data_IF_868851243386
#
_entry.id   IF_868851243386
#
_cell.length_a   1.000
_cell.length_b   1.000
_cell.length_c   1.000
_cell.angle_alpha   90.00
_cell.angle_beta   90.00
_cell.angle_gamma   90.00
#
_symmetry.space_group_name_H-M   'P 1'
#
loop_
_entity.id
_entity.type
_entity.pdbx_description
1 polymer ?
#
# COMPACT_ATOMS: atom_id res chain seq x y z
N UNK A 1 -10.89 -10.35 7.09
CA UNK A 1 -10.04 -10.36 6.04
C UNK A 1 -9.09 -8.75 6.63
N UNK A 2 -7.80 -8.83 6.87
CA UNK A 2 -6.52 -8.60 7.69
C UNK A 2 -5.79 -7.68 6.37
N UNK A 3 -5.34 -6.45 6.91
CA UNK A 3 -4.35 -6.10 5.55
C UNK A 3 -2.80 -6.52 6.97
N UNK A 4 -2.19 -7.27 6.01
CA UNK A 4 -0.67 -7.12 6.88
C UNK A 4 0.45 -6.51 6.07
N UNK A 5 1.44 -6.50 6.42
CA UNK A 5 2.72 -6.16 5.63
C UNK A 5 4.11 -6.27 5.93
N UNK A 6 4.80 -6.93 5.54
CA UNK A 6 5.80 -7.59 5.45
C UNK A 6 7.58 -6.63 5.80
N UNK A 7 6.73 -5.48 5.59
CA UNK A 7 8.15 -4.31 5.96
C UNK A 7 7.24 -2.80 5.89
N UNK A 8 6.36 -2.76 7.69
CA UNK A 8 5.80 -1.69 7.99
C UNK A 8 6.49 -0.27 7.93
N UNK A 9 8.39 -0.34 7.62
CA UNK A 9 9.32 0.40 7.91
C UNK A 9 8.71 1.50 6.33
N UNK A 10 8.53 0.82 5.68
CA UNK A 10 8.45 1.67 4.10
C UNK A 10 7.04 2.40 4.41
N UNK A 11 6.08 2.12 5.59
CA UNK A 11 5.03 3.35 6.05
C UNK A 11 5.00 4.71 5.89
N UNK A 12 6.41 4.72 6.88
CA UNK A 12 6.98 5.74 7.14
C UNK A 12 7.47 6.90 5.65
N UNK A 13 7.41 6.42 4.62
CA UNK A 13 7.19 7.04 3.27
C UNK A 13 6.16 7.59 2.93
N UNK A 14 5.18 7.56 3.58
CA UNK A 14 4.04 8.33 3.41
C UNK A 14 4.00 9.13 3.84
N UNK A 15 4.31 10.28 5.03
CA UNK A 15 4.47 11.39 5.39
C UNK A 15 5.58 12.20 4.31
N UNK A 16 6.65 11.87 4.22
CA UNK A 16 7.54 12.02 3.03
C UNK A 16 6.78 12.41 1.45
N UNK A 17 6.30 11.10 1.25
CA UNK A 17 5.62 11.38 -0.23
C UNK A 17 4.57 12.05 -0.32
N UNK A 18 3.63 12.33 0.95
CA UNK A 18 2.71 13.71 0.86
C UNK A 18 3.48 15.04 0.88
N UNK A 19 4.09 15.17 1.73
CA UNK A 19 4.64 16.58 1.69
C UNK A 19 5.42 17.00 0.59
N UNK A 20 6.09 15.61 0.02
CA UNK A 20 6.57 15.79 -1.57
C UNK A 20 5.29 16.64 -2.85
N UNK A 21 4.11 15.20 -2.49
CA UNK A 21 2.86 15.63 -3.77
C UNK A 21 2.15 17.33 -3.14
N UNK A 22 2.20 17.64 -1.96
CA UNK A 22 1.86 19.07 -1.75
C UNK A 22 3.01 19.86 -2.14
N UNK A 23 3.99 19.97 -1.98
CA UNK A 23 5.32 20.79 -2.76
C UNK A 23 4.89 21.17 -3.87
N UNK A 24 5.23 19.44 -4.55
CA UNK A 24 4.80 19.43 -6.38
C UNK A 24 3.03 20.14 -6.45
N UNK A 25 2.67 20.11 -5.94
CA UNK A 25 1.04 20.67 -6.21
C UNK A 25 1.18 22.36 -6.25
N UNK A 26 1.94 22.96 -5.13
CA UNK A 26 2.06 24.32 -5.38
C UNK A 26 2.98 24.57 -6.22
N UNK A 27 3.54 24.11 -6.96
CA UNK A 27 4.72 24.25 -7.63
C UNK A 27 4.72 24.49 -9.39
N UNK A 28 4.05 23.02 -9.40
CA UNK A 28 4.06 22.79 -11.01
C UNK A 28 2.77 22.98 -11.51
N UNK A 29 1.68 22.96 -10.98
CA UNK A 29 0.06 23.06 -11.43
C UNK A 29 -0.09 24.56 -11.58
N UNK A 30 0.64 25.58 -11.40
CA UNK A 30 0.72 27.16 -11.79
C UNK A 30 -0.45 27.06 -12.56
N UNK A 31 -0.25 26.52 -13.89
CA UNK A 31 -0.60 26.56 -15.60
C UNK A 31 -1.62 25.61 -15.52
N UNK A 32 -1.81 24.31 -14.62
CA UNK A 32 -3.26 24.01 -14.88
C UNK A 32 -4.74 24.25 -14.09
N UNK A 33 -4.98 24.62 -14.74
CA UNK A 33 -7.13 25.47 -14.10
C UNK A 33 -7.63 24.03 -14.44
N UNK A 34 -8.27 23.93 -13.57
CA UNK A 34 -9.83 22.83 -13.36
C UNK A 34 -9.65 21.73 -13.18
N UNK A 35 -10.45 20.73 -13.39
CA UNK A 35 -10.71 18.96 -13.74
C UNK A 35 -9.45 18.39 -13.85
N UNK A 36 -8.60 18.92 -14.95
CA UNK A 36 -7.25 18.36 -15.40
C UNK A 36 -6.14 18.51 -14.20
N UNK A 37 -6.17 19.38 -13.29
CA UNK A 37 -5.23 19.61 -12.27
C UNK A 37 -5.72 18.58 -11.23
N UNK A 38 -7.15 18.26 -10.81
CA UNK A 38 -7.53 17.33 -9.85
C UNK A 38 -7.07 15.90 -10.48
N UNK A 39 -7.20 15.32 -11.49
CA UNK A 39 -7.32 13.93 -12.49
C UNK A 39 -6.10 13.90 -11.91
N UNK A 40 -4.50 14.94 -12.86
CA UNK A 40 -3.35 14.34 -12.80
C UNK A 40 -2.75 14.02 -11.55
N UNK A 41 -3.42 15.23 -10.10
CA UNK A 41 -3.29 15.18 -9.05
C UNK A 41 -3.01 14.22 -8.00
N UNK A 42 -4.79 13.53 -8.53
CA UNK A 42 -5.09 12.26 -7.74
C UNK A 42 -4.37 10.93 -8.59
N UNK A 43 -4.45 10.73 -9.60
CA UNK A 43 -3.39 9.89 -10.17
C UNK A 43 -1.99 9.56 -10.01
N UNK A 44 -1.79 10.92 -9.82
CA UNK A 44 -0.10 11.16 -9.26
C UNK A 44 0.37 10.34 -7.70
N UNK A 45 -1.07 10.59 -6.72
CA UNK A 45 -1.02 10.39 -5.89
C UNK A 45 -1.52 8.96 -5.39
N UNK A 46 -2.05 8.02 -6.31
CA UNK A 46 -2.42 7.23 -6.43
C UNK A 46 -1.41 6.17 -6.82
N UNK A 47 -0.48 6.44 -7.60
CA UNK A 47 0.72 5.51 -8.17
C UNK A 47 1.72 5.97 -7.32
N UNK A 48 1.65 6.56 -6.52
CA UNK A 48 2.72 6.97 -5.55
C UNK A 48 2.12 6.05 -4.11
N UNK A 49 1.19 6.61 -4.15
CA UNK A 49 0.44 5.20 -3.04
C UNK A 49 0.36 3.70 -3.32
N UNK A 50 0.26 3.28 -4.55
CA UNK A 50 0.31 1.77 -4.61
C UNK A 50 2.11 1.41 -5.04
N UNK A 51 2.81 2.41 -5.25
CA UNK A 51 4.21 2.19 -5.19
C UNK A 51 4.85 1.72 -3.67
N UNK A 52 4.36 2.92 -2.63
CA UNK A 52 4.43 2.37 -1.32
C UNK A 52 3.77 1.32 -0.42
N UNK A 53 2.28 0.75 -0.88
CA UNK A 53 2.12 -0.30 -0.15
C UNK A 53 2.67 -1.53 -1.60
N UNK A 54 3.72 -1.55 -2.51
CA UNK A 54 4.37 -2.66 -2.75
C UNK A 54 5.32 -2.91 -2.20
N UNK A 55 6.01 -1.89 -1.55
CA UNK A 55 6.80 -1.70 -1.37
C UNK A 55 7.00 -2.40 0.40
N UNK A 56 6.18 -1.75 0.78
CA UNK A 56 5.28 -2.35 2.04
C UNK A 56 5.59 -3.70 2.31
N UNK A 57 5.04 -4.58 1.07
CA UNK A 57 4.75 -5.60 0.79
C UNK A 57 3.13 -5.87 1.77
N UNK A 58 2.24 -4.80 1.23
CA UNK A 58 0.66 -5.05 1.37
C UNK A 58 0.12 -6.52 1.29
N UNK A 59 -0.04 -7.14 1.96
CA UNK A 59 -0.95 -8.06 1.67
C UNK A 59 -2.26 -8.08 2.05
N UNK A 60 -3.46 -8.92 1.47
CA UNK A 60 -4.97 -8.66 1.81
C UNK A 60 -4.65 -10.22 2.29
N UNK A 61 -4.43 -10.23 3.83
CA UNK A 61 -5.05 -11.96 4.90
C UNK A 61 -6.22 -12.26 5.16
N UNK A 62 -6.76 -13.46 4.61
CA UNK A 62 -7.73 -13.85 4.66
C UNK A 62 -7.60 -15.07 6.41
N UNK A 63 -7.91 -14.74 6.85
CA UNK A 63 -7.96 -15.14 8.65
C UNK A 63 -9.06 -16.01 7.99
N UNK A 64 -8.47 -17.55 8.05
CA UNK A 64 -9.26 -18.72 8.32
C UNK A 64 -9.26 -19.60 9.51
N UNK A 65 -10.38 -19.20 10.00
CA UNK A 65 -10.82 -20.57 11.74
C UNK A 65 -10.98 -21.52 10.92
N UNK A 66 -10.61 -21.95 10.17
CA UNK A 66 -10.26 -23.73 9.80
C UNK A 66 -9.84 -25.00 11.03
N UNK A 67 -10.52 -25.33 11.93
CA UNK A 67 -9.73 -26.45 12.12
C UNK A 67 -9.05 -27.33 11.69
N UNK A 68 -7.76 -27.79 11.99
CA UNK A 68 -7.07 -28.78 10.59
C UNK A 68 -6.66 -29.33 11.98
N UNK A 69 -7.40 -30.74 11.97
CA UNK A 69 -7.06 -31.83 12.44
C UNK A 69 -6.10 -32.87 11.58
N UNK A 70 -4.24 -32.58 12.58
CA UNK A 70 -3.95 -33.89 12.15
C UNK A 70 -3.56 -34.90 12.53
N UNK A 71 -3.83 -35.78 11.59
CA UNK A 71 -3.62 -37.04 12.27
C UNK A 71 -1.86 -37.88 12.27
N UNK A 72 -1.38 -37.58 13.06
CA UNK A 72 -0.04 -38.18 13.10
C UNK A 72 -0.29 -39.37 13.17
N UNK A 73 0.74 -40.23 12.55
CA UNK A 73 0.61 -42.21 12.50
C UNK A 73 1.82 -42.25 12.50
N UNK A 74 2.63 -42.60 13.56
CA UNK A 74 3.89 -43.31 13.60
C UNK A 74 4.12 -44.86 12.91
N UNK A 75 4.66 -44.87 11.79
CA UNK A 75 4.92 -46.19 10.97
C UNK A 75 6.26 -46.62 11.32
N UNK A 76 6.83 -46.43 12.54
CA UNK A 76 7.99 -47.24 12.25
C UNK A 76 7.71 -49.09 12.55
N UNK A 77 8.90 -49.31 11.79
CA UNK A 77 8.90 -50.96 12.02
C UNK A 77 10.20 -51.36 12.77
#
# INVERSE_FOLDING_TARGET
MGVSFLRPEFLLLLPVAAGLLWHSARVSYADLRGARRWFVWTTRSIIVLALILALAGAQLVKRSDNMVVVFAVDASY
#
